data_IF_874982286719
#
_entry.id   IF_874982286719
#
_cell.length_a   1.000
_cell.length_b   1.000
_cell.length_c   1.000
_cell.angle_alpha   90.00
_cell.angle_beta   90.00
_cell.angle_gamma   90.00
#
_symmetry.space_group_name_H-M   'P 1'
#
loop_
_entity.id
_entity.type
_entity.pdbx_description
1 polymer ?
#
# COMPACT_ATOMS: atom_id res chain seq x y z
N UNK A 1 16.30 35.55 -4.76
CA UNK A 1 16.53 34.06 -5.22
C UNK A 1 16.70 33.15 -4.19
N UNK A 2 15.77 32.00 -4.09
CA UNK A 2 15.79 30.70 -2.95
C UNK A 2 17.06 29.87 -3.42
N UNK A 3 17.93 29.83 -2.30
CA UNK A 3 19.10 28.95 -2.37
C UNK A 3 18.43 26.92 -2.36
N UNK A 4 19.02 26.37 -3.29
CA UNK A 4 18.71 24.81 -3.25
C UNK A 4 18.65 24.02 -2.10
N UNK A 5 18.24 22.92 -1.54
CA UNK A 5 18.49 22.65 -0.29
C UNK A 5 18.27 21.57 -0.67
N UNK A 6 18.63 20.35 -0.23
CA UNK A 6 18.49 18.95 0.38
C UNK A 6 17.02 19.02 0.90
N UNK A 7 16.44 18.17 0.83
CA UNK A 7 15.20 17.37 1.39
C UNK A 7 15.18 17.06 2.94
N UNK A 8 14.33 17.40 3.58
CA UNK A 8 14.67 17.34 4.96
C UNK A 8 14.50 15.66 5.36
N UNK A 9 15.22 15.17 6.45
CA UNK A 9 15.14 13.65 6.67
C UNK A 9 14.02 13.11 6.97
N UNK A 10 13.53 12.05 5.96
CA UNK A 10 12.37 11.63 6.02
C UNK A 10 12.87 9.81 6.17
N UNK A 11 11.25 9.00 6.80
CA UNK A 11 11.35 7.61 6.82
C UNK A 11 10.57 7.53 5.70
N UNK A 12 10.56 6.04 5.28
CA UNK A 12 9.37 5.41 4.65
C UNK A 12 8.19 4.72 5.44
N UNK A 13 7.03 5.22 5.00
CA UNK A 13 5.95 4.95 5.32
C UNK A 13 5.06 3.83 4.68
N UNK A 14 4.35 3.13 4.95
CA UNK A 14 3.57 2.08 4.34
C UNK A 14 1.86 2.06 4.67
N UNK A 15 0.99 2.23 4.15
CA UNK A 15 -0.05 1.60 4.64
C UNK A 15 -0.84 0.62 4.00
N UNK A 16 -0.68 -0.84 4.31
CA UNK A 16 -1.59 -1.97 3.51
C UNK A 16 -2.87 -2.00 4.32
N UNK A 17 -3.50 -3.09 3.25
CA UNK A 17 -4.93 -3.41 3.84
C UNK A 17 -5.21 -5.01 3.12
N UNK A 18 -5.92 -5.95 3.43
CA UNK A 18 -6.29 -7.24 2.83
C UNK A 18 -7.85 -7.50 3.94
N UNK A 19 -7.99 -8.50 3.46
CA UNK A 19 -9.41 -8.98 3.85
C UNK A 19 -9.05 -10.32 5.51
N UNK A 20 -7.96 -10.84 5.61
CA UNK A 20 -7.25 -11.27 6.50
C UNK A 20 -6.13 -10.82 7.14
N UNK A 21 -5.95 -10.77 8.21
CA UNK A 21 -4.75 -10.45 9.15
C UNK A 21 -3.41 -11.53 9.35
N UNK A 22 -3.77 -12.36 8.25
CA UNK A 22 -2.57 -13.78 7.78
C UNK A 22 -1.74 -12.94 6.85
N UNK A 23 -2.49 -12.81 5.95
CA UNK A 23 -1.67 -12.13 4.75
C UNK A 23 -1.05 -10.87 4.97
N UNK A 24 -1.90 -9.29 6.15
CA UNK A 24 -1.33 -8.50 6.41
C UNK A 24 0.39 -9.20 7.02
N UNK A 25 0.37 -9.97 8.02
CA UNK A 25 1.56 -10.38 8.01
C UNK A 25 2.40 -10.76 7.40
N UNK A 26 2.21 -11.51 6.24
CA UNK A 26 3.17 -12.38 5.56
C UNK A 26 2.99 -10.77 4.64
N UNK A 27 2.58 -10.51 3.88
CA UNK A 27 3.06 -8.52 3.45
C UNK A 27 4.00 -7.73 4.33
N UNK A 28 3.93 -7.68 5.62
CA UNK A 28 5.13 -7.02 6.59
C UNK A 28 6.60 -7.51 6.19
N UNK A 29 6.18 -9.18 6.53
CA UNK A 29 7.40 -9.73 6.42
C UNK A 29 7.95 -9.35 4.92
N UNK A 30 7.50 -9.48 4.00
CA UNK A 30 7.97 -9.63 2.13
C UNK A 30 8.88 -7.86 2.64
N UNK A 31 7.84 -6.77 2.87
CA UNK A 31 8.29 -5.63 2.70
C UNK A 31 9.18 -5.31 3.40
N UNK A 32 9.13 -5.92 4.48
CA UNK A 32 10.77 -5.79 5.69
C UNK A 32 11.90 -5.97 4.80
N UNK A 33 11.59 -7.56 3.94
CA UNK A 33 12.65 -7.72 3.19
C UNK A 33 13.20 -6.94 1.77
N UNK A 34 11.92 -6.17 1.04
CA UNK A 34 12.51 -5.52 0.66
C UNK A 34 13.16 -3.85 1.04
N UNK A 35 12.04 -3.44 1.63
CA UNK A 35 12.27 -1.66 2.46
C UNK A 35 13.34 -1.91 3.57
N UNK A 36 14.08 -3.24 3.99
CA UNK A 36 14.46 -2.74 5.34
C UNK A 36 13.72 -2.35 6.54
N UNK A 37 14.30 -2.77 7.97
CA UNK A 37 13.31 -3.16 9.06
C UNK A 37 12.27 -1.80 9.41
N UNK A 38 11.70 -2.67 10.08
CA UNK A 38 10.04 -1.87 10.15
C UNK A 38 10.19 -1.53 11.42
N UNK A 39 10.76 -0.02 11.87
CA UNK A 39 10.66 0.67 13.20
C UNK A 39 9.46 0.33 14.47
N UNK A 40 8.06 0.61 13.21
CA UNK A 40 6.51 0.38 14.07
C UNK A 40 5.64 0.14 13.00
N UNK A 41 4.88 -0.99 13.63
CA UNK A 41 3.94 -1.33 12.78
C UNK A 41 2.39 -1.14 13.90
N UNK A 42 1.31 -0.27 13.23
CA UNK A 42 0.43 -0.03 14.14
C UNK A 42 -0.20 -1.32 14.45
N UNK A 43 -1.34 -1.65 15.37
CA UNK A 43 -2.11 -2.97 15.42
C UNK A 43 -3.19 -2.76 13.81
N UNK A 44 -3.58 -4.08 13.62
CA UNK A 44 -4.49 -4.18 12.94
C UNK A 44 -5.91 -3.77 12.86
N UNK A 45 -6.43 -3.13 12.17
CA UNK A 45 -8.23 -2.29 12.45
C UNK A 45 -8.59 -2.56 11.28
N UNK A 46 -10.02 -2.58 11.48
CA UNK A 46 -10.97 -2.83 10.71
C UNK A 46 -11.14 -1.29 9.83
N UNK A 47 -11.14 -1.36 8.57
CA UNK A 47 -11.33 -0.67 7.21
C UNK A 47 -12.76 -0.35 7.16
N UNK A 48 -13.61 -0.31 7.24
CA UNK A 48 -15.19 -0.16 7.17
C UNK A 48 -15.45 0.76 6.08
N UNK A 49 -14.45 0.76 5.34
CA UNK A 49 -14.94 2.01 4.34
C UNK A 49 -14.46 1.95 2.69
N UNK A 50 -15.24 2.21 1.87
CA UNK A 50 -15.61 2.53 0.79
C UNK A 50 -15.81 1.53 -0.41
N UNK A 51 -17.07 1.50 -1.11
CA UNK A 51 -17.67 0.68 -1.63
C UNK A 51 -16.75 0.77 -3.38
N UNK A 52 -15.69 1.06 -3.24
CA UNK A 52 -14.50 1.74 -4.34
C UNK A 52 -13.71 0.01 -3.92
N UNK A 53 -13.38 -0.29 -2.65
CA UNK A 53 -12.39 -0.94 -2.15
C UNK A 53 -13.13 -2.81 -2.25
N UNK A 54 -13.86 -2.28 -1.91
CA UNK A 54 -15.13 -3.33 -1.78
C UNK A 54 -15.35 -4.62 -3.78
N UNK A 55 -15.36 -3.35 -4.57
CA UNK A 55 -15.15 -3.68 -5.61
C UNK A 55 -13.98 -4.43 -6.36
N UNK A 56 -12.94 -3.22 -5.84
CA UNK A 56 -10.89 -4.18 -5.89
C UNK A 56 -10.64 -5.12 -5.33
N UNK A 57 -11.01 -4.88 -4.33
CA UNK A 57 -10.18 -6.60 -3.29
C UNK A 57 -11.25 -7.82 -3.35
N UNK A 58 -9.99 -8.94 -3.29
CA UNK A 58 -10.75 -10.32 -3.05
C UNK A 58 -11.37 -10.02 -1.76
N UNK A 59 -12.51 -10.79 -1.71
CA UNK A 59 -12.68 -10.83 0.30
C UNK A 59 -13.28 -12.07 0.08
N UNK A 60 -12.71 -12.96 0.66
CA UNK A 60 -13.35 -14.58 0.76
C UNK A 60 -14.60 -14.30 1.30
N UNK A 61 -15.33 -15.30 0.63
CA UNK A 61 -16.67 -15.93 0.84
C UNK A 61 -17.14 -15.97 2.30
N UNK A 62 -17.75 -15.07 2.90
CA UNK A 62 -17.76 -15.56 4.77
C UNK A 62 -19.42 -15.78 4.84
N UNK A 63 -19.82 -16.42 5.80
CA UNK A 63 -20.98 -17.03 6.05
C UNK A 63 -21.60 -16.15 6.69
N UNK A 64 -22.42 -15.15 6.38
CA UNK A 64 -23.19 -14.57 6.70
C UNK A 64 -23.28 -13.31 7.38
N UNK A 65 -21.68 -12.73 7.41
CA UNK A 65 -21.53 -11.78 7.58
C UNK A 65 -20.61 -10.97 6.55
N UNK A 66 -20.33 -9.75 6.41
CA UNK A 66 -19.87 -8.76 5.27
C UNK A 66 -18.26 -9.06 5.36
N UNK A 67 -17.65 -9.54 4.59
CA UNK A 67 -16.01 -9.37 4.74
C UNK A 67 -15.63 -8.26 4.80
N UNK A 68 -14.73 -7.88 6.06
CA UNK A 68 -14.42 -6.54 6.91
C UNK A 68 -12.59 -6.52 6.37
N UNK A 69 -12.42 -5.03 5.43
CA UNK A 69 -11.06 -5.19 5.16
C UNK A 69 -10.09 -4.76 6.96
N UNK A 70 -9.07 -5.82 6.92
CA UNK A 70 -8.23 -4.97 7.81
C UNK A 70 -7.08 -3.98 7.27
N UNK A 71 -6.34 -3.19 8.11
CA UNK A 71 -5.47 -2.23 7.93
C UNK A 71 -4.69 -2.10 8.81
N UNK A 72 -3.39 -1.95 8.14
CA UNK A 72 -2.16 -1.79 9.22
C UNK A 72 -1.48 -0.64 8.76
N UNK A 73 -0.77 0.21 9.43
CA UNK A 73 0.43 1.38 8.63
C UNK A 73 2.02 1.00 9.28
N UNK A 74 3.02 1.53 8.91
CA UNK A 74 4.37 0.99 9.11
C UNK A 74 5.04 2.15 8.68
N UNK A 75 6.22 2.20 9.70
CA UNK A 75 7.36 3.05 9.45
C UNK A 75 8.52 2.61 9.80
N UNK A 76 9.00 2.59 8.76
CA UNK A 76 10.85 1.79 8.42
C UNK A 76 11.50 2.71 8.93
N UNK A 77 12.73 1.71 9.60
CA UNK A 77 13.94 2.50 10.22
C UNK A 77 14.88 3.28 9.68
N UNK A 78 14.96 2.88 8.22
CA UNK A 78 16.14 3.13 7.53
C UNK A 78 15.74 4.69 6.90
N UNK A 79 16.67 6.08 6.92
CA UNK A 79 16.88 7.17 5.88
C UNK A 79 15.85 6.93 4.40
N UNK A 80 15.05 7.94 4.33
CA UNK A 80 14.37 7.44 2.81
C UNK A 80 14.50 8.36 2.03
N UNK A 81 15.12 8.39 1.11
CA UNK A 81 15.48 9.44 0.02
C UNK A 81 13.79 9.80 -0.59
N UNK A 82 13.19 10.90 -0.95
CA UNK A 82 11.66 10.94 -1.42
C UNK A 82 11.66 11.01 -2.93
N UNK A 83 12.72 11.07 -3.52
CA UNK A 83 12.60 10.67 -5.05
C UNK A 83 12.56 9.43 -5.42
N UNK A 84 12.27 8.39 -4.11
CA UNK A 84 12.32 6.83 -4.45
C UNK A 84 10.56 6.55 -4.85
N UNK A 85 9.87 7.82 -4.18
CA UNK A 85 8.28 7.52 -3.83
C UNK A 85 7.68 7.15 -5.47
N UNK A 86 7.84 7.49 -6.21
CA UNK A 86 7.11 6.73 -7.63
C UNK A 86 7.56 5.68 -7.98
N UNK A 87 8.51 5.14 -7.62
CA UNK A 87 9.31 3.79 -7.66
C UNK A 87 8.79 2.88 -6.78
N UNK A 88 8.93 2.98 -5.70
CA UNK A 88 8.23 2.37 -4.68
C UNK A 88 7.09 2.12 -4.92
N UNK A 89 5.92 3.13 -5.93
CA UNK A 89 4.71 2.52 -6.06
C UNK A 89 4.59 1.97 -7.11
N UNK A 90 5.37 1.95 -8.08
CA UNK A 90 5.22 1.15 -8.90
C UNK A 90 5.71 -0.48 -8.57
N UNK A 91 6.50 -0.82 -7.78
CA UNK A 91 6.79 -1.62 -7.05
C UNK A 91 5.96 -2.21 -6.64
N UNK A 92 5.52 -1.69 -5.21
CA UNK A 92 4.13 -1.86 -4.51
C UNK A 92 3.25 -2.61 -5.46
N UNK A 93 2.44 -1.91 -6.42
CA UNK A 93 1.69 -2.45 -7.58
C UNK A 93 2.15 -3.70 -7.97
N UNK A 94 3.26 -3.98 -8.39
CA UNK A 94 3.89 -5.49 -8.83
C UNK A 94 3.64 -6.34 -8.25
N UNK A 95 4.00 -5.81 -6.85
CA UNK A 95 4.03 -6.69 -5.91
C UNK A 95 2.54 -7.19 -5.09
N UNK A 96 1.67 -6.48 -5.47
CA UNK A 96 -0.03 -7.03 -5.33
C UNK A 96 -0.47 -7.65 -6.30
N UNK A 97 0.33 -7.60 -7.74
CA UNK A 97 0.02 -8.24 -8.65
C UNK A 97 0.40 -10.07 -8.74
N UNK A 98 1.59 -9.80 -8.31
CA UNK A 98 2.55 -11.68 -8.20
C UNK A 98 1.96 -11.69 -6.66
N UNK A 99 1.93 -11.23 -5.36
CA UNK A 99 1.40 -11.99 -4.52
C UNK A 99 -0.32 -12.25 -4.43
N UNK A 100 -0.83 -11.39 -4.91
CA UNK A 100 -2.92 -12.01 -5.22
C UNK A 100 -2.57 -13.33 -6.33
N UNK A 101 -1.82 -13.07 -7.49
CA UNK A 101 -1.60 -14.35 -8.28
C UNK A 101 -0.75 -16.11 -7.88
N UNK A 102 -0.19 -15.42 -6.68
CA UNK A 102 0.53 -16.82 -6.24
C UNK A 102 -0.41 -17.31 -4.43
N UNK A 103 -1.08 -16.25 -3.99
CA UNK A 103 -1.85 -16.10 -2.68
C UNK A 103 -3.57 -16.68 -2.91
N UNK A 104 -3.73 -16.82 -4.21
CA UNK A 104 -5.40 -16.71 -4.23
C UNK A 104 -5.23 -17.88 -4.53
N UNK A 105 -6.52 -18.81 -4.09
CA UNK A 105 -6.73 -20.34 -4.38
C UNK A 105 -7.59 -20.15 -5.83
N UNK A 106 -6.85 -21.55 -6.39
CA UNK A 106 -7.15 -21.54 -7.83
C UNK A 106 -8.48 -21.67 -8.50
N UNK A 107 -9.33 -22.07 -7.06
CA UNK A 107 -10.96 -21.39 -7.77
C UNK A 107 -11.29 -20.21 -7.80
N UNK A 108 -10.99 -19.49 -6.79
CA UNK A 108 -10.90 -17.62 -6.62
C UNK A 108 -10.60 -17.46 -8.27
N UNK A 109 -9.15 -17.64 -8.82
CA UNK A 109 -8.55 -17.06 -9.89
C UNK A 109 -9.66 -17.43 -11.23
N UNK A 110 -10.44 -18.76 -11.09
CA UNK A 110 -11.69 -18.65 -12.17
C UNK A 110 -13.06 -18.09 -11.83
N UNK A 111 -13.11 -18.02 -10.64
CA UNK A 111 -14.82 -17.32 -10.98
C UNK A 111 -14.95 -15.50 -10.70
N UNK A 112 -13.50 -15.28 -10.35
CA UNK A 112 -13.37 -14.00 -10.50
C UNK A 112 -12.22 -12.95 -11.62
N UNK A 113 -12.42 -12.08 -12.18
CA UNK A 113 -11.71 -11.17 -13.07
C UNK A 113 -10.09 -11.24 -12.57
N UNK A 114 -9.43 -12.17 -12.20
CA UNK A 114 -8.20 -12.19 -11.91
C UNK A 114 -7.54 -10.38 -12.19
N UNK A 115 -8.01 -9.93 -13.28
CA UNK A 115 -7.28 -8.13 -13.09
C UNK A 115 -8.00 -7.53 -12.82
N UNK A 116 -9.44 -7.96 -12.36
CA UNK A 116 -9.97 -6.66 -11.30
C UNK A 116 -9.70 -6.95 -9.53
N UNK A 117 -9.52 -7.77 -8.92
CA UNK A 117 -9.65 -8.24 -7.57
C UNK A 117 -7.98 -8.10 -7.13
N UNK A 118 -7.54 -7.19 -6.15
CA UNK A 118 -6.37 -7.53 -5.53
C UNK A 118 -6.53 -8.53 -4.09
N UNK A 119 -5.76 -9.14 -3.68
CA UNK A 119 -5.53 -9.75 -2.34
C UNK A 119 -5.04 -8.76 -1.52
N UNK A 120 -4.61 -8.17 -1.37
CA UNK A 120 -3.43 -6.44 -1.03
C UNK A 120 -3.25 -5.53 -1.48
N UNK A 121 -3.59 -4.25 -0.32
CA UNK A 121 -3.07 -3.00 -1.77
C UNK A 121 -2.41 -2.47 -0.17
N UNK A 122 -1.25 -2.19 -1.10
CA UNK A 122 -0.22 -0.92 -0.71
C UNK A 122 0.07 0.15 -0.90
N UNK A 123 -0.31 1.50 0.11
CA UNK A 123 0.29 2.41 -0.43
C UNK A 123 1.21 2.94 0.25
N UNK A 124 2.61 3.28 -0.53
CA UNK A 124 3.86 3.31 -0.40
C UNK A 124 3.55 4.89 0.27
N UNK A 125 4.20 5.82 1.21
CA UNK A 125 4.84 7.04 1.60
C UNK A 125 6.18 7.19 2.06
N UNK A 126 5.80 8.74 2.67
CA UNK A 126 6.85 8.81 3.60
C UNK A 126 6.73 9.60 4.78
N UNK A 127 7.06 9.67 5.75
CA UNK A 127 6.91 10.60 6.76
C UNK A 127 8.57 11.78 6.65
N UNK A 128 8.04 12.88 6.97
CA UNK A 128 9.19 14.36 7.10
C UNK A 128 8.36 15.01 8.39
N UNK A 129 9.36 15.53 9.11
CA UNK A 129 9.04 16.50 10.50
C UNK A 129 7.62 17.35 10.30
N UNK A 130 7.43 17.47 8.80
CA UNK A 130 6.40 17.98 8.97
C UNK A 130 5.15 17.69 7.71
N UNK A 131 5.15 16.71 7.71
CA UNK A 131 4.13 15.96 6.35
C UNK A 131 4.26 14.59 5.98
N UNK A 132 3.27 13.63 6.30
CA UNK A 132 2.96 12.47 5.66
C UNK A 132 2.67 13.05 4.11
N UNK A 133 3.45 12.17 3.05
CA UNK A 133 3.15 12.00 1.52
C UNK A 133 3.00 10.69 1.26
N UNK A 134 1.73 10.11 0.31
CA UNK A 134 1.31 9.08 -0.53
C UNK A 134 1.81 9.24 -1.95
N UNK A 135 1.92 7.78 -1.96
CA UNK A 135 1.88 8.06 -3.53
C UNK A 135 0.69 7.01 -4.06
N UNK A 136 -0.06 7.54 -5.16
CA UNK A 136 -1.36 7.55 -5.31
C UNK A 136 -1.32 6.87 -7.88
N UNK A 137 -1.48 6.31 -8.19
CA UNK A 137 -1.50 6.10 -9.36
C UNK A 137 -3.16 6.93 -9.71
N UNK A 138 -3.51 7.23 -9.23
CA UNK A 138 -5.16 8.34 -9.67
C UNK A 138 -4.85 9.39 -9.72
N UNK A 139 -5.13 10.02 -10.91
CA UNK A 139 -5.22 11.76 -10.82
C UNK A 139 -6.17 12.35 -10.32
N UNK A 140 -6.17 13.01 -9.20
CA UNK A 140 -6.96 14.17 -8.64
C UNK A 140 -6.56 15.25 -8.35
N UNK A 141 -7.64 16.38 -8.14
CA UNK A 141 -7.06 17.61 -8.33
C UNK A 141 -6.14 18.37 -7.21
N UNK A 142 -6.25 17.24 -5.88
CA UNK A 142 -5.08 17.70 -5.21
C UNK A 142 -3.79 16.86 -4.79
N UNK A 143 -3.64 16.43 -5.69
CA UNK A 143 -2.51 15.32 -6.10
C UNK A 143 -1.41 15.95 -6.91
N UNK A 144 -0.18 16.28 -6.91
CA UNK A 144 0.80 16.40 -7.53
C UNK A 144 1.41 14.78 -8.21
N UNK A 145 1.51 15.40 -9.89
CA UNK A 145 2.00 14.68 -10.59
C UNK A 145 3.50 14.65 -10.11
N UNK A 146 4.03 12.88 -9.90
CA UNK A 146 5.72 13.11 -9.96
C UNK A 146 6.76 12.27 -11.20
N UNK A 147 5.76 11.14 -11.41
CA UNK A 147 6.78 10.64 -12.71
C UNK A 147 5.99 8.75 -12.67
N UNK A 148 6.16 8.70 -14.10
CA UNK A 148 5.86 7.16 -14.40
C UNK A 148 4.32 6.67 -14.19
N UNK A 149 3.20 8.13 -14.15
CA UNK A 149 1.89 7.86 -13.68
C UNK A 149 1.55 7.93 -12.71
N UNK A 150 2.60 8.18 -11.68
CA UNK A 150 2.48 8.32 -10.27
C UNK A 150 2.54 9.44 -9.82
N UNK A 151 1.01 10.01 -8.89
CA UNK A 151 0.84 11.28 -8.10
C UNK A 151 1.13 11.21 -6.01
N UNK A 152 1.74 12.34 -5.96
CA UNK A 152 1.76 12.67 -4.25
C UNK A 152 0.60 13.02 -4.34
N UNK A 153 0.14 13.08 -3.03
CA UNK A 153 -0.87 13.65 -1.91
C UNK A 153 -0.29 13.93 -0.85
N UNK A 154 -0.48 15.19 -0.09
CA UNK A 154 -0.28 15.38 1.05
C UNK A 154 -1.49 15.36 2.09
#
# INVERSE_FOLDING_TARGET
MGLIKKPPPCVRFAAAFSHEDRILKLVWDRLESHWGKIATLSPAFDFIESPYYHKTMYLAPANDTPPILRKQMAVFADPYDPQSLALDKVDSNRWEEAWTAELLPADALVREDPLTKRLVNIDPGYLSMTKLVLASTKNREHRIYLQGGIYAEV
#
